data_IF_685435805837
#
_entry.id   IF_685435805837
#
_cell.length_a   1.000
_cell.length_b   1.000
_cell.length_c   1.000
_cell.angle_alpha   90.00
_cell.angle_beta   90.00
_cell.angle_gamma   90.00
#
_symmetry.space_group_name_H-M   'P 1'
#
loop_
_entity.id
_entity.type
_entity.pdbx_description
1 polymer ?
#
# COMPACT_ATOMS: atom_id res chain seq x y z
N UNK A 1 63.72 0.35 10.56
CA UNK A 1 63.41 -0.46 9.26
C UNK A 1 62.86 -1.54 9.72
N UNK A 2 61.35 -1.43 9.33
CA UNK A 2 60.55 -2.54 8.95
C UNK A 2 58.95 -2.03 7.96
N UNK A 3 59.20 -2.67 7.15
CA UNK A 3 58.19 -2.52 5.56
C UNK A 3 57.05 -2.74 6.35
N UNK A 4 55.53 -2.04 6.04
CA UNK A 4 54.53 -2.86 6.29
C UNK A 4 54.02 -2.96 5.19
N UNK A 5 53.58 -4.32 4.35
CA UNK A 5 53.02 -4.61 3.63
C UNK A 5 51.57 -4.70 3.60
N UNK A 6 51.20 -3.88 2.54
CA UNK A 6 49.63 -3.91 1.90
C UNK A 6 49.34 -4.83 1.42
N UNK A 7 48.14 -5.45 2.48
CA UNK A 7 47.31 -6.61 1.55
C UNK A 7 46.45 -6.24 0.89
N UNK A 8 46.41 -6.22 -0.37
CA UNK A 8 45.32 -6.03 -1.61
C UNK A 8 44.29 -7.48 -1.52
N UNK A 9 43.02 -6.84 -0.96
CA UNK A 9 42.09 -8.31 -0.88
C UNK A 9 41.43 -8.41 -2.26
N UNK A 10 41.38 -8.77 -3.43
CA UNK A 10 41.01 -9.23 -5.01
C UNK A 10 39.84 -9.13 -4.21
N UNK A 11 38.64 -8.33 -4.74
CA UNK A 11 37.49 -8.87 -5.34
C UNK A 11 37.12 -10.19 -6.44
N UNK A 12 35.89 -10.97 -6.10
CA UNK A 12 35.42 -11.99 -6.82
C UNK A 12 34.83 -11.24 -7.81
N UNK A 13 35.15 -11.84 -8.98
CA UNK A 13 34.31 -11.18 -10.35
C UNK A 13 33.44 -12.79 -10.41
N UNK A 14 32.27 -12.16 -10.99
CA UNK A 14 31.42 -13.30 -11.58
C UNK A 14 30.30 -14.27 -10.66
N UNK A 15 29.15 -13.52 -9.99
CA UNK A 15 28.19 -14.61 -9.40
C UNK A 15 27.01 -14.42 -10.90
N UNK A 16 27.60 -16.01 -11.37
CA UNK A 16 26.29 -16.04 -12.41
C UNK A 16 24.88 -15.84 -11.74
N UNK A 17 23.85 -15.23 -12.57
CA UNK A 17 22.50 -15.39 -12.16
C UNK A 17 21.95 -16.45 -12.42
N UNK A 18 21.86 -17.15 -11.03
CA UNK A 18 21.26 -18.50 -11.03
C UNK A 18 19.59 -17.92 -11.29
N UNK A 19 19.06 -18.35 -12.38
CA UNK A 19 17.11 -18.49 -12.42
C UNK A 19 16.62 -19.52 -11.60
N UNK A 20 15.47 -18.49 -11.10
CA UNK A 20 14.25 -18.78 -9.59
C UNK A 20 14.31 -20.78 -10.39
N UNK A 21 14.37 -21.61 -9.74
CA UNK A 21 13.84 -22.97 -10.14
C UNK A 21 12.34 -22.73 -9.91
N UNK A 22 11.31 -23.35 -10.97
CA UNK A 22 10.35 -23.46 -11.87
C UNK A 22 9.24 -23.54 -10.05
N UNK A 23 8.77 -22.47 -9.79
CA UNK A 23 7.68 -22.83 -8.75
C UNK A 23 6.56 -23.89 -8.85
N UNK A 24 6.42 -24.96 -8.09
CA UNK A 24 5.11 -26.33 -8.35
C UNK A 24 4.22 -24.84 -8.15
N UNK A 25 3.22 -24.90 -9.37
CA UNK A 25 1.98 -24.93 -9.42
C UNK A 25 0.91 -25.79 -8.35
N UNK A 26 0.82 -24.96 -7.17
CA UNK A 26 0.19 -25.66 -5.99
C UNK A 26 -1.28 -25.86 -6.68
N UNK A 27 -1.62 -27.39 -6.70
CA UNK A 27 -2.73 -27.57 -6.61
C UNK A 27 -3.81 -26.67 -5.49
N UNK A 28 -5.14 -26.14 -6.19
CA UNK A 28 -6.46 -25.25 -5.18
C UNK A 28 -6.04 -26.43 -4.31
N UNK A 29 -5.60 -26.33 -2.96
CA UNK A 29 -6.76 -26.62 -2.13
C UNK A 29 -7.90 -26.39 -1.51
N UNK A 30 -9.08 -26.92 -1.70
CA UNK A 30 -10.63 -26.56 -1.32
C UNK A 30 -10.29 -26.53 0.30
N UNK A 31 -10.06 -25.62 0.88
CA UNK A 31 -10.11 -24.95 1.98
C UNK A 31 -10.34 -23.33 2.41
N UNK A 32 -10.64 -22.63 3.13
CA UNK A 32 -10.84 -21.41 3.83
C UNK A 32 -10.01 -20.71 3.02
N UNK A 33 -10.06 -19.52 2.03
CA UNK A 33 -9.45 -18.45 1.44
C UNK A 33 -10.06 -17.65 2.30
N UNK A 34 -8.45 -16.48 2.29
CA UNK A 34 -8.96 -14.80 3.11
C UNK A 34 -10.03 -14.19 1.77
N UNK A 35 -10.73 -13.09 1.78
CA UNK A 35 -11.44 -12.16 1.24
C UNK A 35 -11.22 -11.02 2.11
N UNK A 36 -11.46 -9.88 1.15
CA UNK A 36 -11.99 -8.68 1.41
C UNK A 36 -13.70 -8.82 1.90
N UNK A 37 -14.13 -8.07 3.36
CA UNK A 37 -15.50 -8.12 3.13
C UNK A 37 -15.97 -6.99 3.59
N UNK A 38 -15.22 -5.75 3.89
CA UNK A 38 -15.18 -4.48 4.26
C UNK A 38 -14.18 -3.65 4.01
N UNK A 39 -14.82 -2.31 3.43
CA UNK A 39 -13.60 -1.09 3.30
C UNK A 39 -14.04 0.18 4.08
N UNK A 40 -12.92 0.65 4.58
CA UNK A 40 -13.52 1.98 5.62
C UNK A 40 -12.16 3.57 4.54
N UNK A 41 -12.53 4.76 4.75
CA UNK A 41 -11.73 5.69 4.31
C UNK A 41 -11.98 6.81 5.24
N UNK A 42 -10.80 7.30 6.21
CA UNK A 42 -10.59 8.71 6.68
C UNK A 42 -9.88 9.36 5.90
N UNK A 43 -10.19 10.51 5.92
CA UNK A 43 -9.35 11.31 5.38
C UNK A 43 -9.17 12.66 6.22
N UNK A 44 -8.30 13.16 6.86
CA UNK A 44 -8.53 14.75 7.53
C UNK A 44 -8.72 15.54 6.93
N UNK A 45 -9.55 16.78 7.75
CA UNK A 45 -10.67 17.72 7.01
C UNK A 45 -9.79 18.84 6.00
N UNK A 46 -8.57 19.53 6.92
CA UNK A 46 -7.57 20.46 6.26
C UNK A 46 -6.97 19.75 4.62
N UNK A 47 -7.64 20.77 4.10
CA UNK A 47 -7.41 20.88 2.30
C UNK A 47 -6.33 21.66 2.12
N UNK A 48 -5.10 21.69 1.42
CA UNK A 48 -4.14 22.18 0.85
C UNK A 48 -4.05 22.29 -0.52
N UNK A 49 -4.48 23.18 -1.46
CA UNK A 49 -4.36 23.38 -2.74
C UNK A 49 -3.00 23.06 -3.46
N UNK A 50 -3.38 23.10 -4.74
CA UNK A 50 -1.88 23.99 -5.27
C UNK A 50 -1.69 25.00 -5.15
N UNK A 51 -2.58 25.99 -5.03
CA UNK A 51 -3.18 27.59 -4.77
C UNK A 51 -1.76 27.91 -3.92
N UNK A 52 -2.35 27.03 -2.24
CA UNK A 52 -1.64 27.18 -1.32
C UNK A 52 -0.40 27.42 -1.48
N UNK A 53 0.26 25.99 -2.35
CA UNK A 53 1.87 25.75 -2.41
C UNK A 53 2.72 26.50 -3.39
N UNK A 54 1.48 27.43 -4.37
CA UNK A 54 2.66 28.75 -5.08
C UNK A 54 2.88 29.62 -4.40
N UNK A 55 1.86 30.18 -3.19
CA UNK A 55 2.40 31.48 -2.17
C UNK A 55 3.33 30.93 -1.77
N UNK A 56 4.19 30.14 -1.62
CA UNK A 56 5.63 29.67 -1.15
C UNK A 56 6.69 28.53 -1.69
N UNK A 57 6.10 28.17 -2.81
CA UNK A 57 7.11 27.24 -3.94
C UNK A 57 7.36 27.93 -5.33
N UNK A 58 8.38 28.33 -5.73
CA UNK A 58 8.34 28.48 -7.20
C UNK A 58 7.85 27.45 -8.25
N UNK A 59 6.32 27.31 -8.36
CA UNK A 59 6.04 26.39 -9.12
C UNK A 59 4.81 27.27 -9.48
N UNK A 60 3.89 26.00 -10.08
CA UNK A 60 2.21 26.68 -10.75
C UNK A 60 1.66 25.40 -10.49
N UNK A 61 0.15 25.82 -10.27
CA UNK A 61 -1.25 24.51 -10.62
C UNK A 61 -0.88 23.63 -11.50
N UNK A 62 -0.33 24.27 -12.75
CA UNK A 62 -0.15 23.59 -14.43
C UNK A 62 0.62 22.45 -14.40
N UNK A 63 1.82 23.17 -13.51
CA UNK A 63 3.29 22.42 -13.57
C UNK A 63 2.98 20.92 -12.63
N UNK A 64 2.51 21.73 -11.35
CA UNK A 64 2.09 20.28 -10.70
C UNK A 64 1.33 19.24 -11.33
N UNK A 65 -0.07 19.52 -11.71
CA UNK A 65 -1.27 18.91 -12.44
C UNK A 65 -0.14 18.15 -13.49
N UNK A 66 0.38 18.47 -14.07
CA UNK A 66 1.16 18.14 -15.51
C UNK A 66 1.99 17.15 -15.05
N UNK A 67 2.88 17.04 -14.02
CA UNK A 67 3.72 16.19 -13.26
C UNK A 67 3.36 15.24 -12.88
N UNK A 68 2.34 15.41 -11.73
CA UNK A 68 1.80 14.57 -10.74
C UNK A 68 0.61 14.17 -11.18
N UNK A 69 -0.40 14.76 -11.15
CA UNK A 69 -1.79 14.52 -11.43
C UNK A 69 -2.38 15.42 -10.11
N UNK A 70 -1.73 15.87 -9.05
CA UNK A 70 -2.32 16.35 -7.92
C UNK A 70 -2.97 17.71 -8.05
N UNK A 71 -3.79 17.70 -7.93
CA UNK A 71 -4.71 19.38 -7.47
C UNK A 71 -4.72 19.35 -5.87
N UNK A 72 -5.50 18.50 -5.03
CA UNK A 72 -5.02 18.76 -3.70
C UNK A 72 -4.77 18.32 -2.81
N UNK A 73 -4.67 18.37 -1.87
CA UNK A 73 -4.01 17.22 -0.35
C UNK A 73 -4.63 17.29 1.08
N UNK A 74 -4.89 16.38 1.53
CA UNK A 74 -5.47 16.35 2.94
C UNK A 74 -4.24 16.21 3.52
N UNK A 75 -4.18 17.31 4.61
CA UNK A 75 -3.41 17.31 5.37
C UNK A 75 -3.59 17.22 7.36
N UNK A 76 -3.13 16.16 8.00
CA UNK A 76 -3.65 15.91 9.33
C UNK A 76 -3.45 17.40 10.77
N UNK A 77 -4.39 17.60 11.23
CA UNK A 77 -3.74 18.41 12.25
C UNK A 77 -2.83 18.02 12.84
N UNK A 78 -1.82 18.97 13.71
CA UNK A 78 -0.77 19.13 14.49
C UNK A 78 -0.44 18.42 15.33
N UNK A 79 -1.85 18.30 16.23
CA UNK A 79 -2.06 17.50 17.48
C UNK A 79 -3.50 16.51 17.18
N UNK A 80 -3.86 16.21 16.37
CA UNK A 80 -4.61 15.06 15.87
C UNK A 80 -3.82 13.75 15.76
N UNK A 81 -3.69 12.64 16.37
CA UNK A 81 -3.17 11.33 16.44
C UNK A 81 -3.67 10.79 15.32
N UNK A 82 -2.14 10.25 14.32
CA UNK A 82 -2.52 9.16 13.81
C UNK A 82 -3.64 8.02 13.82
N UNK A 83 -3.12 7.82 14.65
CA UNK A 83 -4.01 6.54 15.27
C UNK A 83 -5.51 6.72 15.54
N UNK A 84 -5.71 8.28 15.84
CA UNK A 84 -7.30 8.01 15.57
C UNK A 84 -7.99 7.99 14.13
N UNK A 85 -7.22 8.53 13.21
CA UNK A 85 -7.44 8.59 12.29
C UNK A 85 -7.54 7.00 11.24
N UNK A 86 -6.52 6.19 11.73
CA UNK A 86 -6.54 4.92 11.86
C UNK A 86 -7.64 3.91 12.55
N UNK A 87 -8.16 4.35 13.44
CA UNK A 87 -9.22 3.81 14.22
C UNK A 87 -10.79 4.20 13.59
N UNK A 88 -10.69 5.22 12.83
CA UNK A 88 -11.78 5.51 12.39
C UNK A 88 -11.93 5.32 10.65
N UNK A 89 -10.94 4.76 10.07
CA UNK A 89 -10.94 4.34 8.66
C UNK A 89 -11.67 2.63 9.05
N UNK A 90 -10.38 2.24 9.85
CA UNK A 90 -11.06 0.55 10.20
C UNK A 90 -12.68 0.70 11.33
N UNK A 91 -12.59 1.68 12.10
CA UNK A 91 -14.65 1.78 12.53
C UNK A 91 -15.26 1.33 11.03
N UNK A 92 -15.15 2.22 10.17
CA UNK A 92 -15.73 2.21 8.78
C UNK A 92 -15.93 0.86 8.06
N UNK A 93 -14.41 0.35 8.13
CA UNK A 93 -14.70 -1.13 7.30
C UNK A 93 -15.31 -1.91 8.17
N UNK A 94 -15.49 -2.14 9.66
CA UNK A 94 -16.29 -3.12 10.24
C UNK A 94 -17.50 -2.88 10.02
N UNK A 95 -18.29 -1.60 10.35
CA UNK A 95 -19.25 -0.86 9.90
C UNK A 95 -19.90 -1.49 8.58
N UNK A 96 -18.84 -1.47 7.24
CA UNK A 96 -19.25 -2.00 5.99
C UNK A 96 -19.16 -3.66 5.93
N UNK A 97 -18.48 -3.94 6.36
CA UNK A 97 -18.52 -5.69 6.68
C UNK A 97 -19.69 -6.37 7.68
N UNK A 98 -20.71 -5.72 8.29
CA UNK A 98 -21.38 -5.36 9.06
C UNK A 98 -20.65 -6.71 10.58
N UNK A 99 -19.28 -6.49 11.06
CA UNK A 99 -18.80 -6.70 11.92
C UNK A 99 -18.39 -6.14 12.89
N UNK A 100 -18.21 -6.61 14.01
CA UNK A 100 -18.26 -5.93 15.46
C UNK A 100 -16.52 -6.27 15.80
N UNK A 101 -16.14 -5.16 16.31
CA UNK A 101 -14.62 -4.79 17.02
C UNK A 101 -14.30 -6.22 18.11
N UNK A 102 -15.27 -6.83 18.70
CA UNK A 102 -15.00 -8.08 19.50
C UNK A 102 -14.63 -9.19 18.88
N UNK A 103 -15.09 -9.23 16.92
CA UNK A 103 -14.67 -10.09 16.43
C UNK A 103 -13.18 -10.25 15.83
N UNK A 104 -12.62 -9.12 15.98
CA UNK A 104 -11.31 -8.79 15.34
C UNK A 104 -10.46 -9.97 16.12
N UNK A 105 -9.89 -10.63 15.73
CA UNK A 105 -8.40 -11.28 16.23
C UNK A 105 -7.51 -10.63 16.17
N UNK A 106 -7.03 -9.75 14.76
CA UNK A 106 -5.67 -9.17 14.67
C UNK A 106 -5.87 -8.02 13.82
N UNK A 107 -5.43 -6.92 14.18
CA UNK A 107 -5.27 -5.32 13.63
C UNK A 107 -3.56 -5.05 13.24
N UNK A 108 -3.45 -5.31 11.60
CA UNK A 108 -1.79 -5.20 11.65
C UNK A 108 -2.25 -3.36 10.54
N UNK A 109 -1.77 -2.51 10.95
CA UNK A 109 -1.56 -1.17 10.78
C UNK A 109 -0.23 -1.10 10.00
N UNK A 110 -0.13 -0.83 8.24
CA UNK A 110 1.14 -0.63 8.01
C UNK A 110 1.20 1.41 7.88
N UNK A 111 2.20 1.65 8.44
CA UNK A 111 2.54 3.04 8.46
C UNK A 111 4.36 3.66 8.58
N UNK A 112 4.65 4.31 8.15
CA UNK A 112 5.95 4.74 8.40
C UNK A 112 6.55 6.34 9.07
N UNK A 113 4.85 6.70 9.67
CA UNK A 113 4.96 7.66 9.94
C UNK A 113 3.98 7.82 11.35
N UNK A 114 4.40 6.50 12.38
CA UNK A 114 3.58 6.73 13.82
C UNK A 114 3.98 7.70 14.32
N UNK A 115 2.64 7.81 15.18
CA UNK A 115 2.65 8.98 16.08
C UNK A 115 4.00 8.77 17.50
N UNK A 116 4.31 7.74 17.27
CA UNK A 116 5.65 7.24 18.80
C UNK A 116 6.15 6.03 17.74
N UNK A 117 8.11 6.15 18.76
CA UNK A 117 8.46 5.17 17.95
C UNK A 117 7.82 3.56 18.30
N UNK A 118 7.83 3.95 19.84
CA UNK A 118 6.76 2.66 20.57
C UNK A 118 5.64 3.48 21.84
N UNK A 119 4.74 2.67 21.93
CA UNK A 119 4.29 1.76 21.36
C UNK A 119 3.61 2.05 19.93
N UNK A 120 3.47 0.98 18.86
CA UNK A 120 3.16 1.79 17.44
C UNK A 120 1.27 2.23 17.40
N UNK A 121 0.87 2.55 16.28
CA UNK A 121 -0.01 2.73 15.82
C UNK A 121 -0.97 1.65 16.61
N UNK A 122 -1.68 0.54 16.27
CA UNK A 122 -2.06 -0.57 16.31
C UNK A 122 -3.04 -0.76 17.25
N UNK A 123 -1.64 -0.73 18.24
CA UNK A 123 -2.23 -0.70 19.99
C UNK A 123 -3.72 0.19 20.26
N UNK A 124 -2.95 1.29 19.96
CA UNK A 124 -4.38 3.24 19.96
C UNK A 124 -5.24 2.07 19.44
N UNK A 125 -4.97 1.76 18.11
CA UNK A 125 -6.28 1.71 17.31
C UNK A 125 -7.54 0.50 17.86
N UNK A 126 -6.86 -0.87 18.01
CA UNK A 126 -7.36 -2.00 18.99
C UNK A 126 -8.12 -0.98 20.50
N UNK A 127 -7.66 -0.58 21.15
CA UNK A 127 -7.67 0.36 22.32
C UNK A 127 -9.73 1.82 21.43
N UNK A 128 -9.11 2.45 20.62
CA UNK A 128 -10.02 3.37 20.30
C UNK A 128 -11.45 2.50 19.38
N UNK A 129 -11.22 1.50 19.13
CA UNK A 129 -12.19 0.16 18.83
C UNK A 129 -12.89 -0.77 19.61
N UNK A 130 -11.98 -0.90 20.78
CA UNK A 130 -12.56 -1.34 21.79
C UNK A 130 -12.23 -3.22 21.38
N UNK A 131 -11.32 -3.51 20.97
CA UNK A 131 -11.39 -4.86 20.20
C UNK A 131 -10.07 -5.59 21.27
N UNK A 132 -10.38 -5.78 22.34
CA UNK A 132 -9.29 -6.31 23.66
C UNK A 132 -9.35 -7.28 23.39
N UNK A 133 -9.15 -8.12 22.74
CA UNK A 133 -8.65 -9.17 22.46
C UNK A 133 -7.84 -9.51 21.49
N UNK A 134 -8.06 -8.83 20.37
CA UNK A 134 -7.27 -8.15 19.18
C UNK A 134 -5.49 -8.37 19.43
N UNK A 135 -4.52 -9.20 18.49
CA UNK A 135 -3.39 -8.49 18.24
C UNK A 135 -3.15 -7.09 17.79
N UNK A 136 -2.17 -6.89 18.18
CA UNK A 136 -2.05 -5.64 17.33
C UNK A 136 -0.31 -5.14 16.71
N UNK A 137 -0.66 -5.12 15.81
CA UNK A 137 1.16 -4.67 15.28
C UNK A 137 0.75 -3.88 13.81
N UNK A 138 2.04 -3.29 14.22
CA UNK A 138 2.69 -2.09 12.87
C UNK A 138 3.46 -3.20 12.09
N UNK A 139 3.01 -2.54 10.63
CA UNK A 139 4.01 -3.33 9.76
C UNK A 139 5.02 -1.79 8.82
N UNK A 140 6.04 -2.06 8.53
CA UNK A 140 6.96 -1.01 7.80
C UNK A 140 7.44 -1.56 6.56
N UNK A 141 6.64 -1.54 5.54
CA UNK A 141 7.42 -2.05 4.29
C UNK A 141 7.26 -0.60 3.34
N UNK A 142 7.01 0.61 3.56
CA UNK A 142 6.87 1.72 2.85
C UNK A 142 5.43 1.88 2.42
N UNK A 143 5.45 2.22 1.00
CA UNK A 143 4.54 2.28 0.35
C UNK A 143 3.99 1.22 -0.29
N UNK A 144 4.23 -0.21 -0.20
CA UNK A 144 3.92 -1.25 -0.25
C UNK A 144 3.29 -2.22 0.41
N UNK A 145 3.58 -1.27 1.56
CA UNK A 145 3.04 -1.95 3.13
C UNK A 145 1.80 -2.10 3.25
N UNK A 146 1.11 -2.11 2.95
CA UNK A 146 -0.48 -2.24 2.70
C UNK A 146 -0.55 -3.53 2.11
N UNK A 147 -0.10 -3.90 1.17
CA UNK A 147 0.39 -5.14 0.07
C UNK A 147 1.18 -6.18 0.87
N UNK A 148 1.67 -5.98 1.73
CA UNK A 148 2.35 -6.63 2.50
C UNK A 148 1.39 -7.12 3.80
N UNK A 149 0.60 -6.70 4.13
CA UNK A 149 -0.21 -6.58 5.30
C UNK A 149 -1.28 -7.12 4.97
N UNK A 150 -1.77 -6.97 3.74
CA UNK A 150 -2.94 -7.93 3.47
C UNK A 150 -2.53 -9.38 2.83
N UNK A 151 -1.51 -9.74 2.80
CA UNK A 151 -0.55 -11.03 2.29
C UNK A 151 -0.19 -11.52 3.91
N UNK A 152 -0.19 -11.06 4.87
CA UNK A 152 0.43 -11.64 6.55
C UNK A 152 -1.48 -11.78 6.73
N UNK A 153 -2.38 -11.39 6.29
CA UNK A 153 -3.64 -10.98 6.72
C UNK A 153 -4.15 -12.22 6.15
N UNK A 154 -3.75 -12.53 4.97
CA UNK A 154 -4.35 -13.98 4.07
C UNK A 154 -3.72 -15.08 4.91
N UNK A 155 -2.53 -15.02 5.14
CA UNK A 155 -1.85 -16.01 5.50
C UNK A 155 -2.65 -16.68 7.14
N UNK A 156 -2.70 -15.56 7.88
CA UNK A 156 -3.10 -15.98 9.29
C UNK A 156 -4.76 -17.02 9.04
N UNK A 157 -5.55 -16.39 8.18
CA UNK A 157 -6.93 -16.73 8.22
C UNK A 157 -6.88 -17.71 7.61
N UNK A 158 -6.14 -18.54 6.31
CA UNK A 158 -5.92 -19.23 5.43
C UNK A 158 -4.93 -20.77 6.29
N UNK A 159 -4.15 -20.25 7.15
CA UNK A 159 -3.87 -20.95 8.47
C UNK A 159 -4.56 -21.25 9.59
N UNK A 160 -5.66 -20.90 10.01
CA UNK A 160 -6.64 -21.06 10.78
C UNK A 160 -6.43 -20.40 12.39
N UNK A 161 -5.08 -19.67 11.77
CA UNK A 161 -4.49 -18.17 13.47
C UNK A 161 -5.32 -17.37 13.79
N UNK A 162 -6.03 -16.93 12.82
CA UNK A 162 -7.04 -15.89 12.56
C UNK A 162 -8.19 -15.96 12.09
N UNK A 163 -9.74 -15.35 12.17
CA UNK A 163 -11.02 -15.74 11.41
C UNK A 163 -11.05 -13.87 10.90
N UNK A 164 -10.74 -13.42 11.43
CA UNK A 164 -11.10 -11.77 10.81
C UNK A 164 -9.58 -10.67 11.30
N UNK A 165 -9.39 -10.33 10.70
CA UNK A 165 -8.31 -9.36 10.24
C UNK A 165 -8.82 -7.96 10.03
N UNK A 166 -8.18 -7.25 10.82
CA UNK A 166 -8.21 -5.79 10.26
C UNK A 166 -6.74 -5.18 9.62
N UNK A 167 -6.79 -4.60 8.37
CA UNK A 167 -5.76 -4.24 7.91
C UNK A 167 -5.60 -2.57 7.27
N UNK A 168 -4.90 -1.71 7.84
CA UNK A 168 -5.08 -0.47 7.62
C UNK A 168 -4.22 0.03 7.05
N UNK A 169 -3.54 0.76 6.38
CA UNK A 169 -2.83 1.52 5.97
C UNK A 169 -2.77 2.82 6.43
N UNK A 170 -1.87 3.55 6.93
CA UNK A 170 -2.44 4.68 7.90
C UNK A 170 -1.13 5.56 7.70
N UNK A 171 -1.21 6.81 6.96
CA UNK A 171 0.33 7.84 7.26
C UNK A 171 0.00 9.12 6.92
N UNK A 172 0.75 9.85 8.05
CA UNK A 172 0.97 11.23 8.04
C UNK A 172 2.31 11.81 7.33
N UNK A 173 2.30 11.55 6.13
CA UNK A 173 3.09 12.25 5.05
C UNK A 173 3.72 13.34 5.20
N UNK A 174 2.79 14.28 5.66
CA UNK A 174 2.95 15.91 5.89
C UNK A 174 4.28 15.87 7.14
N UNK A 175 4.53 15.24 7.88
CA UNK A 175 5.65 15.33 9.29
C UNK A 175 7.04 14.84 8.63
N UNK A 176 7.05 14.32 7.60
CA UNK A 176 8.05 14.00 7.13
C UNK A 176 8.92 14.51 5.72
N UNK A 177 7.61 15.11 5.04
CA UNK A 177 7.82 15.96 4.05
C UNK A 177 8.82 17.52 3.95
N UNK A 178 10.35 17.46 3.47
CA UNK A 178 10.15 18.75 3.12
C UNK A 178 9.78 19.68 2.74
N UNK A 179 9.16 21.04 3.00
CA UNK A 179 7.91 21.66 3.08
C UNK A 179 8.66 22.62 1.98
N UNK A 180 10.14 22.65 2.34
CA UNK A 180 10.86 23.51 1.21
C UNK A 180 11.74 23.57 0.33
N UNK A 181 11.19 21.76 -0.19
CA UNK A 181 11.54 21.38 -1.53
C UNK A 181 10.67 21.23 -2.41
N UNK A 182 10.94 21.90 -3.06
CA UNK A 182 10.01 21.87 -4.40
C UNK A 182 9.53 20.76 -5.35
N UNK A 183 10.56 19.52 -4.80
CA UNK A 183 10.95 18.10 -5.67
C UNK A 183 9.66 17.42 -4.72
N UNK A 184 9.64 17.34 -3.38
CA UNK A 184 8.75 16.96 -2.10
C UNK A 184 7.66 17.29 -2.22
N UNK A 185 7.38 18.07 -1.43
CA UNK A 185 6.24 19.23 -0.42
C UNK A 185 4.85 19.19 -1.76
N UNK A 186 4.81 18.61 -3.08
CA UNK A 186 3.76 18.76 -3.76
C UNK A 186 3.11 17.40 -3.87
N UNK A 187 3.83 16.72 -3.36
CA UNK A 187 3.34 14.98 -4.04
C UNK A 187 2.52 14.31 -2.78
N UNK A 188 2.84 14.61 -1.64
CA UNK A 188 2.42 13.97 -0.35
C UNK A 188 1.43 14.09 0.35
N UNK A 189 0.81 13.33 0.67
CA UNK A 189 -0.51 13.80 1.86
C UNK A 189 -0.76 13.04 3.13
N UNK A 190 -2.05 13.10 3.72
CA UNK A 190 -1.99 12.70 4.86
C UNK A 190 -3.28 11.25 4.47
N UNK A 191 -3.68 10.30 5.24
CA UNK A 191 -5.48 9.64 5.28
C UNK A 191 -5.03 8.08 5.95
N UNK A 192 -6.14 7.97 6.07
CA UNK A 192 -6.54 6.54 6.33
C UNK A 192 -7.22 5.44 5.76
N UNK A 193 -6.98 4.54 5.36
CA UNK A 193 -7.90 3.18 4.84
C UNK A 193 -7.71 2.13 4.97
N UNK A 194 -8.74 1.13 5.57
CA UNK A 194 -8.64 0.01 5.85
C UNK A 194 -9.48 -0.95 5.28
N UNK A 195 -9.26 -2.47 5.30
CA UNK A 195 -10.11 -3.50 4.81
C UNK A 195 -10.47 -4.35 6.27
N UNK A 196 -11.34 -5.20 6.11
CA UNK A 196 -11.62 -6.41 7.13
C UNK A 196 -11.17 -7.50 6.44
N UNK A 197 -10.38 -8.47 6.45
CA UNK A 197 -10.28 -9.48 5.59
C UNK A 197 -10.75 -10.86 6.83
N UNK A 198 -11.05 -11.73 5.84
CA UNK A 198 -12.17 -13.17 6.78
C UNK A 198 -12.05 -14.27 5.89
N UNK A 199 -12.18 -15.15 6.59
CA UNK A 199 -12.18 -16.36 5.95
C UNK A 199 -13.66 -16.87 5.12
N UNK A 200 -13.56 -17.71 3.97
CA UNK A 200 -14.75 -17.56 3.44
C UNK A 200 -14.56 -18.92 2.32
N UNK A 201 -15.37 -19.65 1.78
CA UNK A 201 -15.51 -20.44 0.54
C UNK A 201 -15.19 -19.64 -0.81
N UNK A 202 -14.16 -18.81 -0.98
CA UNK A 202 -14.33 -17.99 -1.75
C UNK A 202 -13.59 -19.10 -3.16
N UNK A 203 -13.64 -18.61 -4.91
CA UNK A 203 -13.56 -18.86 -5.85
C UNK A 203 -12.24 -18.50 -6.15
N UNK A 204 -11.66 -16.92 -5.47
CA UNK A 204 -10.05 -16.53 -6.03
C UNK A 204 -10.08 -16.05 -4.37
N UNK A 205 -10.66 -15.26 -3.70
CA UNK A 205 -10.33 -14.83 -2.32
C UNK A 205 -9.46 -13.66 -2.66
N UNK A 206 -8.78 -13.41 -1.76
CA UNK A 206 -7.12 -12.82 -1.59
C UNK A 206 -5.84 -13.78 -1.94
N UNK A 207 -5.17 -13.65 -3.34
CA UNK A 207 -4.28 -14.41 -3.34
C UNK A 207 -3.49 -13.99 -4.56
N UNK A 208 -2.30 -14.97 -5.05
CA UNK A 208 -1.33 -14.35 -6.44
C UNK A 208 -0.16 -13.70 -5.36
N UNK A 209 0.17 -13.58 -4.22
CA UNK A 209 1.19 -12.08 -3.79
C UNK A 209 1.78 -12.52 -4.22
N UNK A 210 2.99 -11.59 -4.84
CA UNK A 210 4.21 -11.01 -5.41
C UNK A 210 4.93 -10.19 -4.76
N UNK A 211 5.56 -10.67 -3.52
CA UNK A 211 6.63 -9.40 -2.61
C UNK A 211 7.90 -9.52 -3.09
N UNK A 212 8.24 -8.36 -3.17
CA UNK A 212 10.30 -8.28 -3.62
C UNK A 212 11.30 -7.18 -2.95
N UNK A 213 11.81 -7.10 -2.71
CA UNK A 213 13.12 -6.20 -2.31
C UNK A 213 14.04 -6.25 -3.11
N UNK A 214 14.53 -4.89 -3.48
CA UNK A 214 16.12 -4.59 -3.71
C UNK A 214 16.67 -3.55 -2.93
N UNK A 215 17.47 -4.26 -1.94
CA UNK A 215 18.28 -3.10 -1.26
C UNK A 215 19.38 -2.13 -1.68
N UNK A 216 19.83 -2.78 -2.68
CA UNK A 216 20.89 -2.03 -3.45
C UNK A 216 20.46 -0.91 -3.82
N UNK A 217 19.15 -0.25 -3.74
CA UNK A 217 18.60 0.58 -4.35
C UNK A 217 18.05 1.63 -2.77
N UNK A 218 18.41 0.92 -1.70
CA UNK A 218 17.78 1.67 -0.27
C UNK A 218 17.70 3.19 -0.37
N UNK A 219 19.15 3.83 -0.64
CA UNK A 219 19.26 5.48 -0.56
C UNK A 219 18.76 6.11 -1.83
N UNK A 220 17.89 5.38 -2.56
CA UNK A 220 17.40 6.23 -4.05
C UNK A 220 15.78 6.89 -2.98
N UNK A 221 15.31 6.21 -2.19
CA UNK A 221 14.16 6.70 -1.43
C UNK A 221 14.21 6.50 -0.25
N UNK A 222 13.93 7.41 0.93
CA UNK A 222 14.53 7.53 2.40
C UNK A 222 14.12 8.57 2.83
N UNK A 223 14.04 8.64 4.04
CA UNK A 223 13.79 9.34 5.35
C UNK A 223 14.58 8.92 6.77
N UNK A 224 16.14 10.13 7.30
CA UNK A 224 16.69 10.28 7.81
C UNK A 224 15.56 9.55 8.97
N UNK A 225 15.87 9.40 9.97
CA UNK A 225 15.66 9.44 11.91
C UNK A 225 15.65 10.49 12.37
N UNK A 226 16.91 11.42 12.29
CA UNK A 226 16.88 12.75 13.14
C UNK A 226 16.50 13.98 12.29
N UNK A 227 16.04 13.72 11.27
CA UNK A 227 15.70 14.52 10.22
C UNK A 227 14.49 14.95 9.61
N UNK A 228 13.93 13.43 9.57
CA UNK A 228 12.75 13.27 9.29
C UNK A 228 11.73 13.92 8.15
N UNK A 229 13.10 13.89 7.43
CA UNK A 229 12.14 14.67 5.73
C UNK A 229 12.76 13.73 4.73
N UNK A 230 12.02 12.97 4.24
CA UNK A 230 11.88 12.55 2.62
C UNK A 230 13.28 13.01 1.95
N UNK A 231 13.89 12.15 1.38
CA UNK A 231 14.78 12.54 0.34
C UNK A 231 14.43 11.09 -0.98
N UNK A 232 14.27 11.88 -2.22
CA UNK A 232 14.08 11.20 -3.24
C UNK A 232 14.48 11.20 -4.67
N UNK A 233 15.36 10.46 -5.29
CA UNK A 233 15.91 10.67 -6.54
C UNK A 233 14.67 10.13 -7.60
N UNK A 234 13.89 11.39 -7.39
CA UNK A 234 13.02 10.84 -8.60
C UNK A 234 12.79 9.76 -9.75
N UNK A 235 13.47 10.18 -10.72
CA UNK A 235 14.25 9.50 -11.99
C UNK A 235 14.25 8.33 -11.81
N UNK A 236 15.12 7.21 -10.93
CA UNK A 236 15.19 6.40 -10.67
C UNK A 236 14.08 5.82 -10.29
N UNK A 237 13.59 6.86 -8.90
CA UNK A 237 12.44 5.94 -8.48
C UNK A 237 11.08 5.83 -9.61
N UNK A 238 10.74 6.40 -10.38
CA UNK A 238 10.08 6.93 -11.74
C UNK A 238 10.25 5.43 -12.55
N UNK A 239 11.60 4.76 -12.92
CA UNK A 239 11.80 3.66 -13.22
C UNK A 239 11.64 2.53 -13.07
N UNK A 240 12.11 2.54 -11.82
CA UNK A 240 12.06 1.19 -11.19
C UNK A 240 11.09 0.73 -10.86
N UNK A 241 9.83 1.30 -10.39
CA UNK A 241 8.65 1.70 -9.83
C UNK A 241 7.30 1.09 -11.37
N UNK A 242 7.62 1.65 -12.52
CA UNK A 242 6.95 0.87 -13.65
C UNK A 242 7.04 -0.69 -13.62
N UNK A 243 9.03 -0.80 -14.00
CA UNK A 243 9.40 -1.96 -14.44
C UNK A 243 9.15 -3.55 -13.04
N UNK A 244 8.61 -2.40 -11.93
CA UNK A 244 8.50 -4.00 -10.64
C UNK A 244 7.16 -3.74 -10.68
N UNK A 245 6.23 -2.94 -10.61
CA UNK A 245 4.77 -2.85 -10.63
C UNK A 245 4.57 -3.67 -11.48
N UNK A 246 4.74 -3.22 -12.75
CA UNK A 246 4.42 -4.30 -14.39
C UNK A 246 4.79 -5.90 -14.31
N UNK A 247 5.71 -6.08 -13.48
CA UNK A 247 6.39 -7.58 -13.46
C UNK A 247 5.55 -8.39 -12.55
N UNK A 248 5.24 -7.28 -11.47
CA UNK A 248 4.84 -8.14 -10.09
C UNK A 248 3.62 -8.40 -10.39
N UNK A 249 2.86 -7.05 -11.25
CA UNK A 249 0.93 -7.65 -11.77
C UNK A 249 1.09 -8.93 -12.43
N UNK A 250 1.65 -8.90 -13.71
CA UNK A 250 2.30 -9.66 -14.76
C UNK A 250 2.03 -11.16 -13.83
N UNK A 251 2.65 -11.35 -13.04
CA UNK A 251 3.21 -12.65 -12.15
C UNK A 251 2.08 -12.71 -11.44
N UNK A 252 1.58 -12.02 -10.29
CA UNK A 252 0.40 -12.20 -9.38
C UNK A 252 -1.00 -12.72 -9.92
N UNK A 253 -1.23 -12.04 -11.39
CA UNK A 253 -2.43 -12.74 -12.32
C UNK A 253 -1.95 -14.15 -12.63
N UNK A 254 -0.96 -14.49 -13.22
CA UNK A 254 -0.59 -15.59 -13.41
C UNK A 254 -0.83 -16.74 -11.96
N UNK A 255 -0.14 -16.65 -10.96
CA UNK A 255 -0.50 -16.95 -9.60
C UNK A 255 -1.79 -17.53 -9.76
N UNK A 256 -2.22 -16.24 -9.53
CA UNK A 256 -4.21 -16.48 -9.53
C UNK A 256 -4.83 -17.43 -10.56
N UNK A 257 -4.13 -17.76 -11.61
CA UNK A 257 -4.49 -18.83 -12.21
C UNK A 257 -5.31 -17.91 -13.36
N UNK A 258 -5.27 -16.60 -13.41
CA UNK A 258 -6.24 -15.72 -14.14
C UNK A 258 -5.57 -15.26 -15.33
N UNK A 259 -5.95 -14.45 -16.43
CA UNK A 259 -5.56 -13.56 -17.26
C UNK A 259 -5.45 -12.38 -17.47
N UNK A 260 -5.03 -11.08 -18.28
CA UNK A 260 -5.15 -9.76 -17.92
C UNK A 260 -6.80 -9.49 -18.25
N UNK A 261 -7.34 -9.90 -18.79
CA UNK A 261 -8.64 -9.76 -19.53
C UNK A 261 -9.33 -10.08 -18.31
N UNK A 262 -9.02 -10.75 -17.33
CA UNK A 262 -10.21 -11.31 -16.02
C UNK A 262 -10.02 -9.93 -15.28
N UNK A 263 -8.80 -8.98 -15.50
CA UNK A 263 -8.97 -8.34 -14.12
C UNK A 263 -9.84 -6.56 -14.81
N UNK A 264 -11.12 -6.41 -13.72
CA UNK A 264 -12.23 -5.76 -13.59
C UNK A 264 -11.75 -4.39 -13.34
N UNK A 265 -10.56 -3.81 -12.09
CA UNK A 265 -9.62 -2.55 -12.02
C UNK A 265 -8.46 -2.87 -11.78
N UNK A 266 -7.37 -2.01 -11.44
CA UNK A 266 -6.34 -1.94 -11.37
C UNK A 266 -6.21 -0.76 -10.34
N UNK A 267 -5.73 -0.95 -9.29
CA UNK A 267 -5.65 -0.53 -7.75
C UNK A 267 -4.49 0.09 -7.65
N UNK A 268 -3.76 0.76 -8.12
CA UNK A 268 -2.42 1.13 -7.75
C UNK A 268 -1.99 1.63 -6.81
N UNK A 269 -1.08 1.51 -6.10
CA UNK A 269 -0.46 3.13 -4.93
C UNK A 269 -0.30 4.27 -5.77
N UNK A 270 -0.75 4.98 -5.25
CA UNK A 270 -1.32 6.23 -6.11
C UNK A 270 -0.08 7.83 -5.83
N UNK A 271 1.13 7.11 -6.51
CA UNK A 271 2.20 7.87 -6.27
C UNK A 271 2.42 9.11 -7.28
N UNK A 272 1.85 9.10 -8.88
CA UNK A 272 2.09 9.50 -9.32
C UNK A 272 1.45 9.28 -10.56
N UNK A 273 -0.02 10.08 -11.24
CA UNK A 273 -0.62 9.93 -12.45
C UNK A 273 1.05 9.29 -13.47
N UNK A 274 1.51 9.37 -14.20
CA UNK A 274 2.23 9.46 -14.89
C UNK A 274 2.85 7.91 -14.53
N UNK A 275 2.74 7.41 -13.39
CA UNK A 275 3.51 5.87 -13.32
C UNK A 275 2.15 5.02 -13.56
N UNK A 276 1.04 5.35 -12.82
CA UNK A 276 -0.24 4.36 -12.71
C UNK A 276 -0.25 4.69 -14.71
N UNK A 277 -0.44 5.26 -14.78
CA UNK A 277 -0.91 5.29 -16.48
C UNK A 277 0.08 4.31 -17.55
N UNK A 278 1.45 4.85 -16.81
CA UNK A 278 2.26 4.07 -17.61
C UNK A 278 2.66 1.89 -17.47
N UNK A 279 2.40 2.25 -16.13
CA UNK A 279 1.91 0.47 -16.02
C UNK A 279 0.81 -0.23 -16.24
N UNK A 280 -0.56 1.00 -16.42
CA UNK A 280 -1.55 0.39 -16.59
C UNK A 280 -1.41 0.00 -18.51
N UNK A 281 -0.40 0.78 -19.32
CA UNK A 281 0.04 0.52 -20.58
C UNK A 281 0.61 -0.37 -20.88
N UNK A 282 1.66 -0.68 -20.05
CA UNK A 282 2.66 -2.01 -20.43
C UNK A 282 2.01 -2.80 -19.87
N UNK A 283 0.80 -3.26 -19.10
CA UNK A 283 -0.10 -4.40 -18.67
C UNK A 283 -1.50 -4.08 -19.95
N UNK A 284 -1.45 -3.69 -20.81
CA UNK A 284 -2.34 -3.61 -21.63
C UNK A 284 -3.68 -3.24 -21.13
N UNK A 285 -3.89 -2.67 -19.86
CA UNK A 285 -5.15 -2.11 -19.45
C UNK A 285 -5.95 -1.13 -19.89
N UNK A 286 -6.61 -0.99 -20.41
CA UNK A 286 -7.47 0.52 -20.91
C UNK A 286 -7.98 0.90 -19.64
N UNK A 287 -7.53 2.35 -19.93
CA UNK A 287 -8.02 3.59 -19.05
C UNK A 287 -9.16 3.53 -18.05
N UNK A 288 -10.19 3.02 -18.40
CA UNK A 288 -11.36 2.46 -18.02
C UNK A 288 -11.35 1.65 -16.72
N UNK A 289 -10.42 0.87 -16.68
CA UNK A 289 -9.30 -0.13 -15.75
C UNK A 289 -8.79 0.14 -14.44
N UNK A 290 -7.96 1.63 -14.92
CA UNK A 290 -7.06 2.08 -14.01
C UNK A 290 -8.12 3.23 -13.00
N UNK A 291 -7.65 2.87 -11.89
CA UNK A 291 -8.06 4.09 -10.15
C UNK A 291 -7.45 4.68 -10.04
N UNK A 292 -7.37 6.42 -10.04
CA UNK A 292 -7.23 7.25 -9.96
C UNK A 292 -7.96 7.82 -9.63
N UNK A 293 -7.40 8.48 -8.17
CA UNK A 293 -7.75 9.19 -7.04
C UNK A 293 -6.54 10.62 -6.60
N UNK A 294 -5.76 10.55 -6.70
CA UNK A 294 -4.22 10.99 -6.42
C UNK A 294 -4.81 12.54 -6.87
N UNK A 295 -5.34 12.74 -7.89
CA UNK A 295 -5.66 14.38 -8.10
C UNK A 295 -6.33 15.31 -6.57
N UNK A 296 -7.19 14.50 -5.89
CA UNK A 296 -7.67 14.64 -4.26
C UNK A 296 -7.06 14.43 -3.33
N UNK A 297 -6.53 13.31 -3.08
CA UNK A 297 -5.85 12.76 -1.79
C UNK A 297 -4.17 12.56 -2.30
N UNK A 298 -3.74 12.97 -2.85
CA UNK A 298 -2.44 13.03 -3.22
C UNK A 298 -1.53 11.67 -3.33
N UNK A 299 -0.23 11.84 -2.88
CA UNK A 299 0.51 9.94 -2.89
C UNK A 299 0.45 10.16 -0.97
N UNK A 300 -0.54 9.21 -0.68
CA UNK A 300 -0.72 8.83 0.69
C UNK A 300 -0.39 7.51 1.36
N UNK A 301 1.30 7.23 0.84
CA UNK A 301 1.63 6.18 0.93
C UNK A 301 1.29 4.66 0.95
N UNK A 302 1.24 4.37 1.90
CA UNK A 302 0.40 2.68 2.48
C UNK A 302 -1.03 3.05 2.33
N UNK A 303 -1.41 4.42 2.78
CA UNK A 303 -3.23 4.40 2.87
C UNK A 303 -3.69 4.59 1.41
N UNK A 304 -2.63 4.54 0.53
CA UNK A 304 -3.18 5.15 -0.93
C UNK A 304 -4.18 3.77 -1.60
N UNK A 305 -3.80 2.88 -1.47
CA UNK A 305 -4.59 1.87 -2.05
C UNK A 305 -5.86 1.29 -1.00
N UNK A 306 -6.19 1.20 -0.29
CA UNK A 306 -7.76 0.92 0.77
C UNK A 306 -8.14 2.53 0.46
N UNK A 307 -7.59 3.63 0.77
CA UNK A 307 -8.29 4.91 -0.02
C UNK A 307 -8.77 4.76 -1.28
N UNK A 308 -7.91 4.42 -2.40
CA UNK A 308 -8.74 4.22 -3.62
C UNK A 308 -9.29 3.05 -3.79
N UNK A 309 -9.39 1.89 -3.16
CA UNK A 309 -10.49 1.03 -2.72
C UNK A 309 -11.80 0.91 -2.41
N UNK A 310 -12.13 1.98 -1.27
CA UNK A 310 -13.04 2.49 -0.80
C UNK A 310 -13.74 3.69 -1.83
N UNK A 311 -12.86 4.38 -2.23
CA UNK A 311 -13.73 5.37 -3.14
C UNK A 311 -14.34 4.53 -4.48
N UNK A 312 -13.32 3.91 -5.02
CA UNK A 312 -14.19 2.90 -6.41
C UNK A 312 -15.06 1.65 -5.63
N UNK A 313 -15.64 1.52 -4.67
CA UNK A 313 -16.55 0.77 -3.95
C UNK A 313 -18.19 1.86 -4.07
N UNK A 314 -17.92 3.32 -3.33
CA UNK A 314 -18.64 4.14 -3.65
C UNK A 314 -19.31 4.69 -4.59
N UNK A 315 -18.28 5.12 -5.85
CA UNK A 315 -18.72 5.12 -6.79
C UNK A 315 -19.15 4.67 -7.82
N UNK A 316 -19.34 3.01 -7.26
CA UNK A 316 -19.80 1.70 -8.11
C UNK A 316 -18.91 1.05 -9.00
N UNK A 317 -17.53 1.23 -9.23
CA UNK A 317 -16.77 0.70 -9.86
C UNK A 317 -15.90 -0.61 -9.13
N UNK A 318 -16.40 -0.80 -8.01
CA UNK A 318 -16.24 -1.84 -7.98
C UNK A 318 -17.54 -2.81 -7.44
N UNK A 319 -18.42 -3.88 -7.64
CA UNK A 319 -19.25 -4.56 -7.63
C UNK A 319 -18.43 -6.19 -6.66
N UNK A 320 -19.32 -6.61 -6.19
CA UNK A 320 -19.40 -7.83 -5.20
C UNK A 320 -18.74 -9.24 -6.49
N UNK A 321 -17.34 -9.83 -6.01
CA UNK A 321 -16.53 -10.65 -7.20
C UNK A 321 -16.10 -9.77 -8.32
N UNK A 322 -16.03 -8.67 -8.47
CA UNK A 322 -15.02 -7.85 -8.98
C UNK A 322 -13.60 -8.17 -8.88
N UNK A 323 -12.74 -8.84 -9.89
CA UNK A 323 -11.35 -8.95 -10.01
C UNK A 323 -10.59 -7.97 -10.05
N UNK A 324 -9.68 -7.58 -9.06
CA UNK A 324 -9.01 -6.32 -8.36
C UNK A 324 -7.33 -6.44 -8.73
N UNK A 325 -6.73 -6.14 -8.98
CA UNK A 325 -4.86 -6.66 -9.04
C UNK A 325 -4.79 -5.20 -8.70
N UNK A 326 -3.79 -5.39 -7.22
CA UNK A 326 -3.10 -4.54 -6.29
C UNK A 326 -1.75 -4.78 -6.94
N UNK A 327 -1.33 -3.61 -6.70
CA UNK A 327 0.29 -3.25 -7.38
C UNK A 327 0.83 -1.65 -6.41
N UNK A 328 1.69 -2.05 -5.65
CA UNK A 328 2.75 -0.80 -4.83
C UNK A 328 4.26 -1.29 -5.03
N UNK A 329 4.97 0.00 -4.94
CA UNK A 329 6.04 0.26 -4.84
C UNK A 329 6.86 0.87 -3.86
N UNK A 330 7.21 0.81 -3.26
CA UNK A 330 8.10 1.87 -2.20
C UNK A 330 9.53 2.26 -1.48
N UNK A 331 9.87 3.06 -1.08
CA UNK A 331 11.21 2.92 -0.45
C UNK A 331 11.59 1.61 0.14
N UNK A 332 13.27 1.39 -0.36
CA UNK A 332 13.69 -0.36 -0.15
C UNK A 332 14.53 -0.14 -0.82
N UNK A 333 14.81 -0.82 -2.51
CA UNK A 333 13.28 -0.65 -2.81
C UNK A 333 12.58 -1.86 -2.32
N UNK A 334 11.03 -1.74 -1.76
CA UNK A 334 10.12 -2.96 -1.83
C UNK A 334 8.98 -2.86 -3.20
N UNK A 335 8.47 -3.58 -3.45
CA UNK A 335 7.42 -4.31 -3.85
C UNK A 335 6.37 -4.95 -3.62
N UNK A 336 5.12 -5.12 -4.24
CA UNK A 336 4.13 -5.95 -4.24
C UNK A 336 3.02 -6.12 -4.92
N UNK A 337 2.49 -6.99 -5.32
CA UNK A 337 0.96 -7.14 -5.95
C UNK A 337 0.80 -8.15 -5.44
N UNK A 338 -1.04 -8.47 -5.85
CA UNK A 338 -1.94 -9.74 -5.69
C UNK A 338 -3.09 -8.80 -6.34
N UNK A 339 -3.74 -9.96 -6.11
CA UNK A 339 -4.96 -10.44 -6.74
C UNK A 339 -6.21 -9.79 -5.70
N UNK A 340 -7.42 -9.40 -5.51
CA UNK A 340 -8.63 -9.34 -4.87
C UNK A 340 -9.74 -10.12 -5.68
N UNK A 341 -10.72 -10.90 -5.22
CA UNK A 341 -12.02 -11.00 -5.76
C UNK A 341 -13.40 -10.19 -4.80
N UNK A 342 -13.35 -9.19 -5.25
CA UNK A 342 -13.99 -7.89 -4.39
C UNK A 342 -14.93 -8.60 -3.42
N UNK A 343 -15.93 -8.72 -2.03
CA UNK A 343 -16.63 -8.75 -1.57
C UNK A 343 -17.61 -9.79 -1.93
N UNK A 344 -16.66 -11.14 -2.16
CA UNK A 344 -17.06 -12.62 -3.18
C UNK A 344 -18.28 -13.30 -2.61
N UNK A 345 -19.40 -12.83 -2.40
CA UNK A 345 -20.46 -13.54 -2.03
C UNK A 345 -20.51 -15.10 -2.21
N UNK A 346 -20.04 -15.85 -0.72
CA UNK A 346 -20.21 -17.15 -0.68
C UNK A 346 -20.34 -17.74 0.92
N UNK A 347 -21.39 -18.58 1.14
CA UNK A 347 -21.45 -18.32 2.50
C UNK A 347 -20.16 -18.48 3.77
N UNK A 348 -20.43 -17.48 4.64
CA UNK A 348 -19.70 -17.30 5.30
C UNK A 348 -19.84 -18.29 6.23
N UNK A 349 -18.62 -19.20 6.32
CA UNK A 349 -18.89 -19.85 7.53
C UNK A 349 -18.96 -19.50 8.92
N UNK A 350 -20.45 -19.89 9.90
CA UNK A 350 -20.17 -19.44 11.19
C UNK A 350 -19.18 -19.48 12.13
#
# INVERSE_FOLDING_TARGET
MAATASEQRARPTGSAQQSPAPHRTAQRRRGLQAGIFGVGAALPEHVVTNADLVERLDTSDEWIVRRTGIRERRIIAPDQPLSELAARACALALEDAGRTAAEVDQIIVSTITPDRVTPGVAPYVALALGAEHASAVDVNAACAGFVYALDQAAAQIESGRARVVLVCGAEALSRITDHDDRGTAMLFGDGAGAVVVAGGELEIGCGGFVLGTDATQADMLYAERDEQKLRMEGREVYRHAIARMVAATAEAIERAGLTIDDVDLFVAHQANVRILTAAANELGLPPEKLMVNIDRVANTSSASIPLALAEAERDGRLKPGAIVALSAFGAGFVWGSGIVSWKERTHVCA
#
